data_IF_356230109373
#
_entry.id   IF_356230109373
#
_cell.length_a   1.000
_cell.length_b   1.000
_cell.length_c   1.000
_cell.angle_alpha   90.00
_cell.angle_beta   90.00
_cell.angle_gamma   90.00
#
_symmetry.space_group_name_H-M   'P 1'
#
loop_
_entity.id
_entity.type
_entity.pdbx_description
1 polymer ?
#
# COMPACT_ATOMS: atom_id res chain seq x y z
N UNK A 1 -4.63 16.33 16.34
CA UNK A 1 -4.36 14.60 15.74
C UNK A 1 -5.37 14.22 14.58
N UNK A 2 -6.44 14.12 14.89
CA UNK A 2 -7.48 14.37 13.64
C UNK A 2 -7.37 14.69 12.60
N UNK A 3 -6.88 15.99 12.68
CA UNK A 3 -5.92 17.13 11.18
C UNK A 3 -4.98 16.12 9.92
N UNK A 4 -4.04 15.65 11.03
CA UNK A 4 -2.98 14.67 10.76
C UNK A 4 -3.54 13.35 10.19
N UNK A 5 -4.39 12.90 10.72
CA UNK A 5 -5.03 11.15 10.17
C UNK A 5 -6.17 11.73 9.20
N UNK A 6 -6.76 12.81 9.38
CA UNK A 6 -7.39 13.24 7.56
C UNK A 6 -6.58 12.92 6.71
N UNK A 7 -5.42 13.91 6.90
CA UNK A 7 -4.15 14.25 5.63
C UNK A 7 -3.91 12.56 5.09
N UNK A 8 -3.37 11.53 6.64
CA UNK A 8 -2.99 10.50 6.36
C UNK A 8 -3.99 9.59 5.72
N UNK A 9 -5.65 9.46 5.48
CA UNK A 9 -6.45 9.11 4.63
C UNK A 9 -6.48 9.63 2.99
N UNK A 10 -6.52 10.99 3.14
CA UNK A 10 -6.43 11.67 1.61
C UNK A 10 -5.52 11.17 1.19
N UNK A 11 -4.21 11.33 1.42
CA UNK A 11 -2.71 10.74 0.72
C UNK A 11 -2.60 9.14 0.31
N UNK A 12 -3.53 8.24 1.29
CA UNK A 12 -3.03 6.91 0.97
C UNK A 12 -4.50 6.21 0.00
N UNK A 13 -5.92 7.04 0.17
CA UNK A 13 -6.59 7.23 -0.63
C UNK A 13 -6.22 7.50 -2.13
N UNK A 14 -5.70 8.82 -2.24
CA UNK A 14 -4.88 8.96 -3.44
C UNK A 14 -4.07 8.33 -3.73
N UNK A 15 -3.25 7.79 -3.41
CA UNK A 15 -1.89 6.61 -3.47
C UNK A 15 -2.70 5.23 -3.95
N UNK A 16 -3.46 4.26 -3.58
CA UNK A 16 -4.34 3.31 -3.87
C UNK A 16 -5.37 3.92 -5.18
N UNK A 17 -5.62 5.29 -5.73
CA UNK A 17 -5.89 5.17 -7.26
C UNK A 17 -4.49 5.33 -8.44
N UNK A 18 -4.06 5.95 -7.74
CA UNK A 18 -2.82 6.09 -8.81
C UNK A 18 -2.54 4.40 -8.86
N UNK A 19 -2.43 3.76 -7.88
CA UNK A 19 -1.47 2.46 -7.82
C UNK A 19 -2.55 1.21 -8.65
N UNK A 20 -4.05 1.71 -7.96
CA UNK A 20 -5.10 0.93 -9.62
C UNK A 20 -4.82 1.17 -10.35
N UNK A 21 -4.82 2.81 -10.77
CA UNK A 21 -4.53 3.20 -12.34
C UNK A 21 -3.45 2.43 -12.91
N UNK A 22 -2.29 2.21 -12.48
CA UNK A 22 -1.32 1.90 -13.22
C UNK A 22 -1.57 0.17 -12.70
N UNK A 23 -1.85 -0.62 -12.28
CA UNK A 23 -2.73 -1.96 -12.47
C UNK A 23 -3.46 -1.73 -13.63
N UNK A 24 -4.47 -0.98 -14.24
CA UNK A 24 -5.58 -0.86 -15.03
C UNK A 24 -4.26 -1.33 -16.58
N UNK A 25 -3.43 -0.08 -16.50
CA UNK A 25 -2.05 -0.09 -16.96
C UNK A 25 -1.30 -1.04 -18.05
N UNK A 26 -0.91 -2.28 -17.07
CA UNK A 26 0.05 -2.96 -16.94
C UNK A 26 -0.63 -4.62 -17.34
N UNK A 27 -0.26 -5.29 -17.81
CA UNK A 27 -0.99 -6.22 -18.97
C UNK A 27 0.36 -7.46 -17.62
N UNK A 28 0.32 -8.80 -17.28
CA UNK A 28 0.78 -9.65 -17.01
C UNK A 28 1.94 -9.89 -15.79
N UNK A 29 3.05 -10.76 -15.47
CA UNK A 29 3.37 -11.40 -14.35
C UNK A 29 3.19 -10.10 -13.00
N UNK A 30 3.63 -8.82 -13.71
CA UNK A 30 3.71 -7.77 -13.04
C UNK A 30 2.66 -7.02 -11.89
N UNK A 31 1.08 -7.42 -12.64
CA UNK A 31 0.08 -7.53 -11.74
C UNK A 31 0.41 -8.36 -10.69
N UNK A 32 0.60 -9.04 -10.04
CA UNK A 32 0.77 -9.82 -8.99
C UNK A 32 1.44 -9.02 -8.02
N UNK A 33 2.53 -7.99 -8.79
CA UNK A 33 3.18 -7.07 -7.61
C UNK A 33 2.71 -6.06 -7.35
N UNK A 34 1.73 -5.74 -8.37
CA UNK A 34 1.23 -4.41 -8.08
C UNK A 34 -0.39 -4.77 -7.00
N UNK A 35 -0.95 -5.87 -7.13
CA UNK A 35 -1.95 -6.29 -6.72
C UNK A 35 -1.70 -6.43 -4.71
N UNK A 36 -0.52 -6.92 -4.81
CA UNK A 36 0.05 -6.57 -3.33
C UNK A 36 0.68 -5.26 -2.38
N UNK A 37 0.71 -4.30 -3.45
CA UNK A 37 0.75 -2.40 -3.34
C UNK A 37 -0.47 -2.37 -3.19
N UNK A 38 -1.49 -1.89 -4.23
CA UNK A 38 -3.30 -2.22 -3.47
C UNK A 38 -3.54 -2.77 -2.32
N UNK A 39 -3.19 -3.89 -1.62
CA UNK A 39 -3.50 -4.22 -1.00
C UNK A 39 -2.76 -3.60 0.46
N UNK A 40 -1.64 -3.36 0.46
CA UNK A 40 -0.62 -2.78 1.23
C UNK A 40 -1.69 -1.47 1.84
N UNK A 41 -1.80 -0.92 0.42
CA UNK A 41 -3.00 1.08 0.64
C UNK A 41 -3.57 1.07 1.57
N UNK A 42 -4.61 -0.43 1.30
CA UNK A 42 -6.01 -0.42 1.61
C UNK A 42 -5.72 -0.58 2.95
N UNK A 43 -4.72 -1.55 3.46
CA UNK A 43 -4.19 -1.84 5.23
C UNK A 43 -4.33 -0.26 5.82
N UNK A 44 -3.31 0.55 5.19
CA UNK A 44 -2.95 1.85 5.76
C UNK A 44 -3.86 2.61 5.48
N UNK A 45 -4.41 2.44 4.87
CA UNK A 45 -6.36 3.77 5.23
C UNK A 45 -6.38 2.97 6.02
N UNK A 46 -6.82 1.32 6.37
CA UNK A 46 -7.40 0.79 7.50
C UNK A 46 -7.45 1.50 8.60
N UNK A 47 -5.76 1.11 9.30
CA UNK A 47 -5.11 1.61 10.13
C UNK A 47 -5.17 3.20 10.48
N UNK A 48 -5.36 4.06 9.46
CA UNK A 48 -5.66 5.68 9.59
C UNK A 48 -7.33 5.71 10.13
N UNK A 49 -8.11 4.69 9.28
CA UNK A 49 -9.82 5.11 9.95
C UNK A 49 -9.45 4.53 10.81
N UNK A 50 -9.35 3.36 11.99
CA UNK A 50 -8.98 2.98 13.39
C UNK A 50 -8.49 4.03 14.21
N UNK A 51 -7.56 4.75 13.41
CA UNK A 51 -6.83 5.57 14.57
C UNK A 51 -7.67 7.12 14.73
N UNK A 52 -8.84 7.27 13.37
CA UNK A 52 -9.49 8.34 13.48
C UNK A 52 -10.76 8.38 14.12
N UNK A 53 -11.25 7.07 14.28
CA UNK A 53 -12.82 7.40 14.99
C UNK A 53 -12.45 5.84 16.52
N UNK A 54 -11.22 5.87 17.07
CA UNK A 54 -11.03 5.32 18.35
C UNK A 54 -11.30 3.93 18.21
N UNK A 55 -12.12 3.20 17.20
CA UNK A 55 -12.82 1.88 17.18
C UNK A 55 -12.15 0.80 18.18
N UNK A 56 -10.52 0.54 18.08
CA UNK A 56 -10.04 -0.21 19.00
C UNK A 56 -8.67 -0.19 19.12
N UNK A 57 -8.14 0.17 20.42
CA UNK A 57 -7.33 1.13 20.91
C UNK A 57 -5.63 0.18 20.46
N UNK A 58 -4.77 0.39 19.77
CA UNK A 58 -3.64 0.01 19.50
C UNK A 58 -3.81 -1.13 18.42
N UNK A 59 -4.70 -1.26 17.45
CA UNK A 59 -4.91 -2.19 16.67
C UNK A 59 -4.11 -1.38 15.25
N UNK A 60 -4.35 0.14 14.98
CA UNK A 60 -3.97 0.76 13.84
C UNK A 60 -2.17 0.40 13.65
N UNK A 61 -1.48 -0.13 14.32
CA UNK A 61 -0.40 -0.45 14.50
C UNK A 61 -0.12 -1.53 13.60
N UNK A 62 -1.31 -2.44 13.81
CA UNK A 62 -1.00 -3.65 12.98
C UNK A 62 -1.32 -3.60 11.55
N UNK A 63 -2.55 -2.86 11.12
CA UNK A 63 -2.86 -2.65 10.18
C UNK A 63 -1.73 -2.05 9.35
N UNK A 64 -0.89 -0.74 10.01
CA UNK A 64 0.13 -0.51 9.31
C UNK A 64 1.22 -1.29 8.96
N UNK A 65 1.45 -2.17 9.92
CA UNK A 65 2.67 -2.92 10.05
C UNK A 65 2.59 -4.32 8.62
N UNK A 66 0.84 -4.46 8.26
CA UNK A 66 0.75 -5.14 7.41
C UNK A 66 0.82 -4.47 6.20
N UNK A 67 0.16 -3.15 6.15
CA UNK A 67 0.42 -2.37 5.06
C UNK A 67 1.88 -2.09 4.14
N UNK A 68 3.00 -2.14 5.50
CA UNK A 68 4.50 -1.96 5.07
C UNK A 68 4.75 -3.82 4.41
N UNK A 69 4.14 -4.74 5.14
CA UNK A 69 4.62 -5.77 4.91
C UNK A 69 4.51 -6.20 3.54
N UNK A 70 3.00 -6.02 2.78
CA UNK A 70 2.26 -5.89 1.40
C UNK A 70 3.07 -5.23 0.55
N UNK A 71 3.21 -3.94 0.68
CA UNK A 71 4.39 -3.22 -0.22
C UNK A 71 6.03 -3.44 -0.39
N UNK A 72 6.33 -4.46 0.71
CA UNK A 72 7.53 -5.06 0.58
C UNK A 72 7.62 -6.48 -0.04
N UNK A 73 6.62 -7.01 -0.46
CA UNK A 73 6.29 -8.72 -1.07
C UNK A 73 5.80 -7.93 -2.53
N UNK A 74 5.52 -6.95 -2.35
CA UNK A 74 4.97 -6.25 -4.24
C UNK A 74 5.72 -6.00 -4.70
N UNK A 75 7.10 -4.68 -4.14
CA UNK A 75 8.37 -4.55 -4.62
C UNK A 75 8.85 -5.86 -4.38
N UNK A 76 9.12 -6.71 -3.76
CA UNK A 76 10.27 -7.87 -3.73
C UNK A 76 9.29 -8.30 -5.15
N UNK A 77 8.59 -8.31 -5.17
CA UNK A 77 7.50 -9.73 -6.95
C UNK A 77 7.64 -8.51 -7.99
N UNK A 78 7.87 -7.01 -7.97
CA UNK A 78 7.74 -5.99 -9.51
C UNK A 78 9.73 -6.06 -9.64
N UNK A 79 10.25 -6.03 -8.60
CA UNK A 79 11.52 -5.59 -8.91
C UNK A 79 12.19 -7.23 -9.36
N UNK A 80 11.93 -8.30 -8.74
CA UNK A 80 12.57 -9.59 -8.68
C UNK A 80 12.37 -9.82 -10.33
N UNK A 81 11.54 -9.32 -10.83
CA UNK A 81 11.33 -9.61 -12.18
C UNK A 81 12.53 -8.48 -13.46
N UNK A 82 13.30 -7.76 -12.65
CA UNK A 82 14.28 -7.16 -13.93
C UNK A 82 15.68 -7.16 -13.24
N UNK A 83 16.17 -8.61 -13.65
CA UNK A 83 17.29 -8.34 -13.07
C UNK A 83 18.83 -7.69 -14.12
N UNK A 84 17.76 -7.62 -14.91
CA UNK A 84 19.04 -6.65 -16.03
C UNK A 84 19.42 -5.16 -15.36
N UNK A 85 19.35 -4.63 -14.02
CA UNK A 85 19.80 -3.55 -14.00
C UNK A 85 20.82 -3.93 -13.21
N UNK A 86 20.95 -4.98 -13.01
CA UNK A 86 22.16 -4.55 -11.61
C UNK A 86 23.71 -5.04 -12.43
N UNK A 87 23.42 -5.66 -13.80
CA UNK A 87 24.70 -5.66 -15.04
C UNK A 87 24.86 -4.06 -15.82
N UNK A 88 25.28 -3.40 -14.94
CA UNK A 88 25.71 -2.35 -15.67
C UNK A 88 27.25 -1.55 -14.33
#
# INVERSE_FOLDING_TARGET
MVFLNVIGILMTLGAALVVLKSFLLWRGILRGGIFLFVLGFSFFALGFAIRIFELFPNSDLIFFAMGAAFMLLGAKKVFSLNPRGTDK
#
